data_IF_189111717579
#
_entry.id   IF_189111717579
#
_cell.length_a   1.000
_cell.length_b   1.000
_cell.length_c   1.000
_cell.angle_alpha   90.00
_cell.angle_beta   90.00
_cell.angle_gamma   90.00
#
_symmetry.space_group_name_H-M   'P 1'
#
loop_
_entity.id
_entity.type
_entity.pdbx_description
1 polymer ?
#
# COMPACT_ATOMS: atom_id res chain seq x y z
N UNK A 1 9.28 -10.24 -4.24
CA UNK A 1 8.87 -10.01 -2.98
C UNK A 1 10.33 -8.82 -3.15
N UNK A 2 11.38 -9.62 -3.21
CA UNK A 2 12.95 -8.55 -2.53
C UNK A 2 12.57 -6.95 -2.71
N UNK A 3 12.06 -6.68 -3.12
CA UNK A 3 11.64 -5.15 -2.98
C UNK A 3 11.17 -4.22 -1.87
N UNK A 4 11.48 -2.76 -1.21
CA UNK A 4 10.94 -1.78 -0.33
C UNK A 4 9.65 -2.00 -0.42
N UNK A 5 8.93 -1.54 -0.84
CA UNK A 5 7.32 -1.19 -1.15
C UNK A 5 6.15 -1.93 -0.57
N UNK A 6 6.60 -3.61 -1.35
CA UNK A 6 5.73 -4.49 -0.90
C UNK A 6 5.80 -4.78 0.51
N UNK A 7 7.02 -4.94 1.02
CA UNK A 7 6.97 -5.22 2.56
C UNK A 7 6.64 -4.05 3.13
N UNK A 8 6.62 -2.78 3.14
CA UNK A 8 6.08 -1.96 3.82
C UNK A 8 4.62 -2.04 3.85
N UNK A 9 4.05 -2.11 3.09
CA UNK A 9 2.76 -2.80 3.17
C UNK A 9 2.50 -3.54 3.70
N UNK A 10 2.95 -4.92 3.62
CA UNK A 10 2.73 -6.03 4.84
C UNK A 10 2.87 -5.77 5.91
N UNK A 11 3.73 -4.65 6.28
CA UNK A 11 4.27 -4.72 7.80
C UNK A 11 3.16 -3.56 8.04
N UNK A 12 2.66 -2.35 7.48
CA UNK A 12 1.24 -1.64 8.17
C UNK A 12 0.34 -2.56 8.18
N UNK A 13 -0.21 -3.62 7.33
CA UNK A 13 -1.01 -4.50 7.76
C UNK A 13 -1.03 -5.04 9.09
N UNK A 14 0.35 -5.82 8.77
CA UNK A 14 0.57 -6.44 10.05
C UNK A 14 0.56 -5.60 11.16
N UNK A 15 0.82 -4.54 11.36
CA UNK A 15 0.75 -3.54 12.65
C UNK A 15 0.01 -3.09 13.12
N UNK A 16 -1.43 -2.71 11.96
CA UNK A 16 -3.10 -2.61 12.16
C UNK A 16 -3.64 -3.82 12.78
N UNK A 17 -2.87 -5.52 12.24
CA UNK A 17 -3.38 -6.53 12.73
C UNK A 17 -4.48 -6.94 11.42
N UNK A 18 -4.37 -6.57 10.20
CA UNK A 18 -5.62 -6.31 8.98
C UNK A 18 -5.35 -7.72 8.41
N UNK A 19 -6.14 -8.39 8.62
CA UNK A 19 -6.36 -10.49 7.81
C UNK A 19 -5.83 -9.47 6.32
N UNK A 20 -5.25 -10.15 6.03
CA UNK A 20 -5.09 -9.60 4.39
C UNK A 20 -4.41 -11.21 3.84
N UNK A 21 -4.59 -11.23 2.44
CA UNK A 21 -3.94 -12.47 1.45
C UNK A 21 -2.65 -12.28 1.11
N UNK A 22 -1.87 -13.09 1.07
CA UNK A 22 -0.16 -12.33 -0.19
C UNK A 22 -0.39 -13.34 -1.52
N UNK A 23 -0.68 -12.24 -2.50
CA UNK A 23 -0.95 -13.25 -4.53
C UNK A 23 0.97 -12.64 -4.32
N UNK A 24 1.90 -13.86 -4.78
CA UNK A 24 3.28 -13.40 -4.70
C UNK A 24 3.33 -13.31 -6.94
N UNK A 25 3.43 -12.16 -6.76
CA UNK A 25 4.31 -11.54 -8.18
C UNK A 25 5.48 -11.69 -8.54
N UNK A 26 6.54 -12.90 -9.28
CA UNK A 26 7.64 -13.05 -10.09
C UNK A 26 8.08 -11.90 -10.66
N UNK A 27 8.80 -10.95 -10.51
CA UNK A 27 9.22 -10.06 -11.41
C UNK A 27 10.11 -10.74 -12.40
N UNK A 28 9.92 -10.23 -14.07
CA UNK A 28 10.80 -10.85 -14.78
C UNK A 28 12.28 -10.06 -14.42
N UNK A 29 13.74 -10.70 -15.12
CA UNK A 29 14.38 -10.04 -15.40
C UNK A 29 14.52 -8.36 -15.99
N UNK A 30 13.21 -7.78 -16.56
CA UNK A 30 13.52 -6.57 -17.03
C UNK A 30 13.29 -5.32 -16.09
N UNK A 31 12.61 -5.93 -15.14
CA UNK A 31 11.69 -5.16 -14.19
C UNK A 31 10.55 -4.25 -14.90
N UNK A 32 10.15 -4.95 -15.80
CA UNK A 32 9.03 -4.53 -16.66
C UNK A 32 7.13 -4.57 -15.70
N UNK A 33 6.17 -4.07 -15.91
CA UNK A 33 5.28 -4.37 -15.30
C UNK A 33 5.08 -5.76 -16.00
N UNK A 34 3.99 -6.55 -15.28
CA UNK A 34 4.09 -7.99 -15.75
C UNK A 34 2.66 -7.93 -16.20
N UNK A 35 2.26 -8.40 -17.09
CA UNK A 35 0.74 -8.69 -18.02
C UNK A 35 0.29 -8.60 -16.41
N UNK A 36 0.48 -9.97 -16.00
CA UNK A 36 -0.72 -10.36 -14.78
C UNK A 36 -1.12 -8.80 -14.06
N UNK A 37 -0.44 -8.40 -13.68
CA UNK A 37 -0.92 -7.37 -12.50
C UNK A 37 -1.55 -6.00 -13.62
N UNK A 38 -1.24 -5.71 -14.76
CA UNK A 38 -1.87 -4.62 -15.66
C UNK A 38 -3.30 -5.22 -16.18
N UNK A 39 -3.72 -6.64 -15.67
CA UNK A 39 -5.08 -7.23 -15.74
C UNK A 39 -6.06 -6.48 -14.54
N UNK A 40 -5.47 -6.20 -13.68
CA UNK A 40 -5.70 -5.67 -12.26
C UNK A 40 -5.32 -4.03 -12.34
N UNK A 41 -4.40 -3.28 -12.69
CA UNK A 41 -4.32 -2.12 -12.84
C UNK A 41 -3.13 -1.89 -14.01
N UNK A 42 -3.54 -0.46 -14.31
CA UNK A 42 -2.87 -0.49 -15.88
C UNK A 42 -1.25 0.22 -16.05
N UNK A 43 -0.76 0.56 -14.50
CA UNK A 43 0.62 0.29 -14.39
C UNK A 43 1.13 -0.65 -14.34
N UNK A 44 0.54 -1.73 -13.72
CA UNK A 44 1.11 -3.38 -14.27
C UNK A 44 1.97 -3.44 -13.20
N UNK A 45 2.32 -2.45 -11.92
CA UNK A 45 3.68 -2.50 -10.84
C UNK A 45 2.88 -3.20 -9.52
N UNK A 46 4.28 -3.35 -8.93
CA UNK A 46 3.72 -3.91 -7.55
C UNK A 46 4.39 -2.86 -6.32
N UNK A 47 3.55 -2.67 -5.53
CA UNK A 47 3.03 -3.50 -4.62
C UNK A 47 1.55 -2.69 -5.63
N UNK A 48 0.30 -3.63 -5.52
CA UNK A 48 -1.04 -3.39 -5.53
C UNK A 48 -1.93 -4.28 -4.11
N UNK A 49 -2.78 -3.19 -3.75
CA UNK A 49 -3.69 -3.70 -2.33
C UNK A 49 -5.49 -3.54 -3.02
N UNK A 50 -5.52 -4.75 -2.83
CA UNK A 50 -7.19 -4.98 -3.09
C UNK A 50 -7.79 -4.75 -1.64
N UNK A 51 -8.89 -4.14 -1.55
CA UNK A 51 -9.56 -3.56 -0.33
C UNK A 51 -10.92 -3.99 -1.18
N UNK A 52 -11.58 -4.99 0.00
CA UNK A 52 -13.01 -5.78 -0.21
C UNK A 52 -14.04 -4.63 1.06
N UNK A 53 -14.96 -3.87 0.57
CA UNK A 53 -15.93 -3.09 1.28
C UNK A 53 -16.65 -4.31 1.76
N UNK A 54 -16.84 -4.84 3.18
CA UNK A 54 -17.87 -5.90 4.19
C UNK A 54 -19.09 -5.84 3.95
N UNK A 55 -19.90 -4.14 3.35
CA UNK A 55 -21.30 -4.15 3.15
C UNK A 55 -21.95 -4.04 1.82
N UNK A 56 -20.72 -3.63 0.97
CA UNK A 56 -21.21 -3.49 -0.12
C UNK A 56 -20.48 -4.33 -1.36
N UNK A 57 -19.92 -5.60 -0.62
CA UNK A 57 -18.62 -6.84 -1.50
C UNK A 57 -18.05 -5.78 -2.74
N UNK A 58 -17.97 -4.64 -2.70
CA UNK A 58 -17.19 -3.52 -3.66
C UNK A 58 -15.74 -3.94 -3.37
N UNK A 59 -15.20 -4.16 -4.46
CA UNK A 59 -13.98 -4.44 -4.78
C UNK A 59 -12.91 -3.19 -5.17
N UNK A 60 -12.14 -2.71 -4.86
CA UNK A 60 -11.02 -1.64 -4.88
C UNK A 60 -9.70 -1.56 -4.79
N UNK A 61 -9.15 -1.39 -5.94
CA UNK A 61 -7.50 -1.75 -6.46
C UNK A 61 -7.00 -0.43 -6.13
N UNK A 62 -5.83 -0.83 -5.26
CA UNK A 62 -5.36 0.35 -4.98
C UNK A 62 -3.59 0.20 -5.13
N UNK A 63 -3.73 1.07 -5.98
CA UNK A 63 -2.25 1.22 -6.75
C UNK A 63 -0.98 2.35 -5.47
N UNK A 64 0.71 2.46 -5.64
CA UNK A 64 1.29 3.13 -5.40
C UNK A 64 1.28 3.07 -3.66
N UNK A 65 2.18 3.53 -3.15
CA UNK A 65 2.93 3.19 -1.67
C UNK A 65 2.12 4.22 -1.21
N UNK A 66 2.28 5.79 -1.36
CA UNK A 66 1.86 6.52 -0.71
C UNK A 66 -0.12 6.47 -0.70
N UNK A 67 -0.36 5.72 -1.84
CA UNK A 67 -1.83 5.85 -1.72
C UNK A 67 -2.57 4.84 -0.87
N UNK A 68 -1.84 3.96 -1.10
CA UNK A 68 -2.17 2.34 -0.28
C UNK A 68 -1.68 2.65 1.25
N UNK A 69 -1.05 3.48 1.92
CA UNK A 69 -0.53 3.86 2.93
C UNK A 69 -1.70 4.65 3.72
N UNK A 70 -2.01 5.86 2.66
CA UNK A 70 -3.08 7.08 3.05
C UNK A 70 -4.33 6.74 3.54
N UNK A 71 -4.54 5.83 2.35
CA UNK A 71 -6.04 4.53 2.28
C UNK A 71 -6.26 3.87 3.37
N UNK A 72 -4.81 2.90 3.81
CA UNK A 72 -5.10 1.84 5.03
C UNK A 72 -5.74 2.77 5.92
N UNK A 73 -4.47 4.08 6.70
CA UNK A 73 -4.52 4.60 8.04
C UNK A 73 -6.37 5.23 8.33
N UNK A 74 -6.85 5.82 6.77
CA UNK A 74 -7.56 6.68 6.90
C UNK A 74 -9.17 6.05 7.26
N UNK A 75 -9.22 4.34 6.96
CA UNK A 75 -10.08 3.81 7.02
C UNK A 75 -10.03 2.77 8.20
N UNK A 76 -8.64 2.13 8.03
CA UNK A 76 -8.80 1.24 9.29
C UNK A 76 -7.83 1.63 10.34
N UNK A 77 -6.57 2.30 10.83
CA UNK A 77 -6.75 2.91 12.23
C UNK A 77 -6.87 3.93 12.68
N UNK A 78 -8.08 2.49 13.57
CA UNK A 78 -8.97 3.34 14.29
C UNK A 78 -8.41 4.02 16.13
N UNK A 79 -6.79 4.08 16.24
CA UNK A 79 -6.03 4.01 17.19
C UNK A 79 -5.62 5.62 16.63
N UNK A 80 -5.32 5.92 15.87
CA UNK A 80 -4.42 7.15 15.66
C UNK A 80 -3.12 6.94 15.76
N UNK A 81 -2.88 5.52 15.70
CA UNK A 81 -1.16 4.82 16.07
C UNK A 81 -0.37 5.38 15.80
N UNK A 82 -0.79 6.10 14.31
CA UNK A 82 0.57 6.32 13.28
C UNK A 82 0.20 7.77 13.12
N UNK A 83 -0.66 8.63 12.87
CA UNK A 83 -1.30 9.70 12.57
C UNK A 83 -1.85 10.30 13.73
N UNK A 84 -1.49 10.71 14.76
CA UNK A 84 -1.68 10.87 16.11
C UNK A 84 -1.55 12.86 15.89
N UNK A 85 -3.08 13.34 16.08
CA UNK A 85 -3.61 14.47 16.10
C UNK A 85 -2.09 16.08 16.20
N UNK A 86 -1.29 15.48 16.61
CA UNK A 86 -0.06 16.78 16.35
C UNK A 86 0.36 16.69 15.24
N UNK A 87 -0.45 18.01 14.67
CA UNK A 87 0.16 18.66 13.02
C UNK A 87 1.39 18.38 12.72
N UNK A 88 2.65 18.24 13.11
CA UNK A 88 4.04 18.23 13.34
C UNK A 88 4.27 17.11 12.98
N UNK A 89 3.87 16.41 13.40
CA UNK A 89 4.05 14.46 13.33
C UNK A 89 3.44 13.95 12.06
N UNK A 90 2.29 13.92 11.49
CA UNK A 90 1.49 14.23 10.43
C UNK A 90 2.20 14.51 9.18
N UNK A 91 2.68 15.89 9.46
CA UNK A 91 3.56 16.59 8.33
C UNK A 91 5.06 15.55 7.81
N UNK A 92 5.48 15.49 9.14
CA UNK A 92 6.92 14.26 8.65
C UNK A 92 6.52 13.02 7.94
N UNK A 93 5.60 12.53 8.72
CA UNK A 93 5.25 10.74 8.13
C UNK A 93 4.69 10.95 7.04
N UNK A 94 3.98 12.19 6.74
CA UNK A 94 3.86 12.14 5.33
C UNK A 94 4.67 12.69 4.33
N UNK A 95 6.02 13.31 4.59
CA UNK A 95 7.34 13.75 3.92
C UNK A 95 7.48 12.47 3.77
N UNK A 96 8.27 11.55 4.51
CA UNK A 96 9.10 10.20 4.56
C UNK A 96 8.03 9.56 3.74
N UNK A 97 6.98 9.67 3.47
CA UNK A 97 6.45 8.76 2.52
C UNK A 97 6.48 9.28 1.17
N UNK A 98 6.49 10.73 0.74
CA UNK A 98 6.83 11.13 -0.67
C UNK A 98 8.53 11.29 -0.75
N UNK A 99 9.43 11.35 0.25
CA UNK A 99 10.85 10.64 -0.11
C UNK A 99 10.80 9.66 -0.59
N UNK A 100 10.22 8.19 0.39
CA UNK A 100 10.18 6.98 -0.27
C UNK A 100 10.21 6.94 -1.82
N UNK A 101 8.56 7.16 -2.37
CA UNK A 101 8.13 7.36 -3.55
C UNK A 101 8.87 8.33 -4.43
N UNK A 102 9.84 9.32 -4.27
CA UNK A 102 10.11 10.25 -5.12
C UNK A 102 11.83 10.01 -5.44
N UNK A 103 12.04 8.99 -4.47
CA UNK A 103 13.48 9.23 -4.37
C UNK A 103 14.28 7.47 -5.25
N UNK A 104 13.06 6.89 -4.91
CA UNK A 104 13.04 5.28 -5.74
C UNK A 104 13.82 5.33 -7.18
#
# INVERSE_FOLDING_TARGET
>A
LNKSGAFTVLWLLDHLRLDHEIIPYRRDAGFRALEELKKLHPLGRSPLLESEDRQTAKKKILPELEYIFQYVLKHFDKTDSLDKEDNDKSEESQWYLYYVEGSL
#
